data_IF_026224432463
#
_entry.id   IF_026224432463
#
_cell.length_a   1.000
_cell.length_b   1.000
_cell.length_c   1.000
_cell.angle_alpha   90.00
_cell.angle_beta   90.00
_cell.angle_gamma   90.00
#
_symmetry.space_group_name_H-M   'P 1'
#
loop_
_entity.id
_entity.type
_entity.pdbx_description
1 polymer ?
#
# COMPACT_ATOMS: atom_id res chain seq x y z
N UNK A 1 -0.73 -6.20 -23.53
CA UNK A 1 1.02 -6.16 -23.23
C UNK A 1 1.04 -4.72 -22.98
N UNK A 2 0.91 -4.61 -21.84
CA UNK A 2 1.05 -2.87 -21.30
C UNK A 2 2.11 -2.55 -20.77
N UNK A 3 2.69 -1.93 -21.11
CA UNK A 3 3.99 -1.28 -20.31
C UNK A 3 4.08 0.08 -19.27
N UNK A 4 4.52 0.16 -18.37
CA UNK A 4 4.55 1.49 -17.55
C UNK A 4 5.83 1.63 -17.58
N UNK A 5 6.22 2.37 -16.78
CA UNK A 5 7.26 3.06 -16.27
C UNK A 5 7.88 3.02 -14.84
N UNK A 6 8.88 2.46 -14.39
CA UNK A 6 8.86 2.92 -12.85
C UNK A 6 8.04 3.95 -12.13
N UNK A 7 8.01 5.50 -12.97
CA UNK A 7 7.19 6.65 -12.60
C UNK A 7 5.39 6.35 -12.05
N UNK A 8 5.51 5.23 -13.62
CA UNK A 8 3.90 5.12 -13.51
C UNK A 8 3.26 4.50 -12.60
N UNK A 9 4.43 3.38 -11.79
CA UNK A 9 4.15 2.71 -10.61
C UNK A 9 4.13 3.22 -9.63
N UNK A 10 5.42 3.80 -9.13
CA UNK A 10 5.24 5.13 -8.13
C UNK A 10 4.03 5.79 -8.12
N UNK A 11 3.48 6.20 -9.18
CA UNK A 11 2.84 7.07 -9.06
C UNK A 11 0.96 6.67 -8.86
N UNK A 12 1.08 5.32 -8.94
CA UNK A 12 0.09 4.39 -8.70
C UNK A 12 -0.16 3.62 -7.53
N UNK A 13 1.03 3.65 -7.23
CA UNK A 13 1.23 3.36 -5.56
C UNK A 13 0.71 4.46 -4.70
N UNK A 14 1.66 5.36 -4.75
CA UNK A 14 1.40 6.99 -4.25
C UNK A 14 -0.40 7.07 -3.96
N UNK A 15 -1.03 6.78 -5.49
CA UNK A 15 -2.68 7.31 -5.59
C UNK A 15 -3.46 5.81 -4.86
N UNK A 16 -2.87 4.88 -4.77
CA UNK A 16 -3.43 3.46 -3.88
C UNK A 16 -3.01 4.02 -2.46
N UNK A 17 -2.47 3.92 -1.88
CA UNK A 17 -2.42 4.67 -0.49
C UNK A 17 -2.89 5.50 -0.22
N UNK A 18 -3.05 6.36 -0.79
CA UNK A 18 -3.91 7.79 -0.64
C UNK A 18 -5.60 7.82 -0.53
N UNK A 19 -5.42 6.24 -1.57
CA UNK A 19 -7.13 5.88 -1.60
C UNK A 19 -7.89 4.88 -0.45
N UNK A 20 -6.91 4.41 -0.46
CA UNK A 20 -6.74 3.58 1.73
C UNK A 20 -6.96 4.31 2.44
N UNK A 21 -5.72 5.42 2.67
CA UNK A 21 -5.74 6.29 4.04
C UNK A 21 -7.88 6.96 3.40
N UNK A 22 -7.37 7.61 2.80
CA UNK A 22 -8.97 8.24 2.84
C UNK A 22 -10.66 6.96 2.76
N UNK A 23 -10.51 5.63 2.61
CA UNK A 23 -11.60 4.95 2.47
C UNK A 23 -11.31 5.13 4.32
N UNK A 24 -10.25 4.80 4.73
CA UNK A 24 -10.54 4.36 6.27
C UNK A 24 -10.90 5.40 6.65
N UNK A 25 -10.61 6.61 6.40
CA UNK A 25 -10.83 7.92 6.85
C UNK A 25 -12.92 7.68 7.33
N UNK A 26 -13.00 7.67 6.02
CA UNK A 26 -14.37 7.70 5.64
C UNK A 26 -15.09 6.43 6.49
N UNK A 27 -14.84 5.23 6.52
CA UNK A 27 -15.55 4.15 7.66
C UNK A 27 -15.25 4.79 9.11
N UNK A 28 -14.13 5.39 9.21
CA UNK A 28 -14.13 6.38 10.53
C UNK A 28 -15.34 6.86 11.16
N UNK A 29 -15.63 7.74 10.56
CA UNK A 29 -16.79 8.31 10.55
C UNK A 29 -18.06 7.95 10.20
N UNK A 30 -17.95 6.61 9.95
CA UNK A 30 -19.16 5.73 10.03
C UNK A 30 -19.57 5.19 10.86
N UNK A 31 -18.13 4.14 11.67
CA UNK A 31 -18.42 3.41 12.77
C UNK A 31 -18.85 4.18 13.89
N UNK A 32 -18.94 3.77 15.25
CA UNK A 32 -19.55 3.76 16.68
C UNK A 32 -18.60 3.19 17.46
N UNK A 33 -17.63 1.76 16.75
CA UNK A 33 -17.43 0.95 17.79
C UNK A 33 -15.74 2.06 17.68
N UNK A 34 -15.56 2.06 19.08
CA UNK A 34 -14.37 3.00 19.89
C UNK A 34 -12.75 1.50 19.33
N UNK A 35 -12.91 0.53 19.05
CA UNK A 35 -11.81 -0.27 19.06
C UNK A 35 -11.43 -0.22 17.22
N UNK A 36 -12.44 -0.49 16.72
CA UNK A 36 -12.80 -0.43 14.72
C UNK A 36 -12.32 1.34 14.59
N UNK A 37 -12.70 2.06 15.50
CA UNK A 37 -12.27 3.94 15.25
C UNK A 37 -10.63 4.19 15.42
N UNK A 38 -10.14 3.22 16.24
CA UNK A 38 -8.63 3.53 16.65
C UNK A 38 -7.72 2.49 15.55
N UNK A 39 -8.05 1.55 15.22
CA UNK A 39 -7.65 0.80 14.50
C UNK A 39 -7.80 1.56 12.88
N UNK A 40 -9.02 1.81 12.28
CA UNK A 40 -9.04 2.82 10.91
C UNK A 40 -8.20 3.98 10.91
N UNK A 41 -8.23 4.65 12.29
CA UNK A 41 -6.75 5.66 12.06
C UNK A 41 -5.65 5.37 12.51
N UNK A 42 -5.37 3.91 13.11
CA UNK A 42 -3.52 3.62 13.03
C UNK A 42 -3.60 3.49 11.27
N UNK A 43 -4.59 2.66 10.55
CA UNK A 43 -4.14 2.06 9.23
C UNK A 43 -4.47 3.24 8.44
N UNK A 44 -5.10 4.29 8.69
CA UNK A 44 -5.18 5.72 7.74
C UNK A 44 -4.02 6.37 8.07
N UNK A 45 -3.49 6.56 8.97
CA UNK A 45 -1.84 7.35 9.32
C UNK A 45 -0.70 6.29 8.69
N UNK A 46 -0.79 5.78 8.39
CA UNK A 46 0.47 4.40 7.75
C UNK A 46 0.20 4.42 6.63
N UNK A 47 -0.96 4.69 6.17
CA UNK A 47 -1.56 4.31 4.38
C UNK A 47 -0.28 6.09 4.31
N UNK A 48 -0.65 7.22 5.25
CA UNK A 48 -0.83 8.57 4.39
C UNK A 48 0.65 8.53 4.72
N UNK A 49 1.51 7.83 5.95
CA UNK A 49 3.22 7.86 5.47
C UNK A 49 3.77 7.20 4.51
N UNK A 50 2.98 6.28 3.97
CA UNK A 50 3.88 5.46 3.09
C UNK A 50 3.10 6.36 1.33
N UNK A 51 2.28 7.04 1.51
CA UNK A 51 2.12 7.97 0.39
C UNK A 51 2.91 8.93 0.61
N UNK A 52 3.46 9.83 1.82
CA UNK A 52 4.39 10.14 1.70
C UNK A 52 5.99 9.99 0.92
N UNK A 53 6.01 8.48 1.54
CA UNK A 53 7.41 8.19 1.38
C UNK A 53 7.47 7.61 -0.09
N UNK A 54 6.21 7.77 -0.74
CA UNK A 54 6.49 7.45 -2.46
C UNK A 54 6.67 8.15 -2.84
N UNK A 55 5.68 9.66 -1.98
CA UNK A 55 6.19 11.34 -3.22
C UNK A 55 7.72 11.14 -3.31
N UNK A 56 8.29 11.24 -1.78
CA UNK A 56 9.39 11.71 -1.89
C UNK A 56 10.77 10.99 -2.37
N UNK A 57 10.47 9.68 -2.79
CA UNK A 57 11.07 8.52 -3.52
C UNK A 57 11.02 8.93 -5.00
N UNK A 58 10.07 9.21 -5.72
CA UNK A 58 9.76 10.15 -6.66
C UNK A 58 10.49 11.41 -6.82
N UNK A 59 10.76 12.07 -6.20
CA UNK A 59 11.16 13.57 -6.17
C UNK A 59 12.64 13.17 -5.66
N UNK A 60 13.02 11.83 -5.23
CA UNK A 60 14.75 11.86 -5.01
C UNK A 60 15.17 11.18 -5.74
N UNK A 61 14.27 10.19 -6.90
CA UNK A 61 14.87 9.27 -7.72
C UNK A 61 15.24 10.34 -9.15
N UNK A 62 16.64 9.49 -9.51
CA UNK A 62 16.80 9.76 -11.23
C UNK A 62 15.56 10.00 -11.84
N UNK A 63 15.89 11.25 -12.92
CA UNK A 63 14.37 10.93 -13.85
C UNK A 63 14.89 9.79 -15.15
N UNK A 64 16.23 9.26 -15.26
CA UNK A 64 16.82 8.21 -15.44
C UNK A 64 16.15 6.78 -15.00
N UNK A 65 15.94 6.63 -13.79
CA UNK A 65 15.46 5.55 -13.14
C UNK A 65 14.01 5.61 -13.52
N UNK A 66 13.43 6.91 -13.17
CA UNK A 66 11.48 6.67 -13.64
C UNK A 66 11.71 6.54 -15.27
N UNK A 67 12.35 7.20 -15.99
CA UNK A 67 11.93 6.76 -16.98
C UNK A 67 11.68 5.50 -17.47
N UNK A 68 12.57 4.61 -16.57
CA UNK A 68 12.81 3.12 -17.35
C UNK A 68 11.11 2.06 -17.29
N UNK A 69 11.56 1.80 -18.66
CA UNK A 69 10.37 0.96 -18.86
C UNK A 69 10.07 -0.59 -18.54
N UNK A 70 9.63 -0.94 -17.91
CA UNK A 70 8.78 -2.03 -17.19
C UNK A 70 8.22 -2.66 -18.36
N UNK A 71 7.50 -4.09 -18.14
CA UNK A 71 6.72 -5.03 -18.85
C UNK A 71 5.42 -5.06 -17.41
N UNK A 72 4.61 -4.02 -17.43
CA UNK A 72 3.45 -4.04 -16.53
C UNK A 72 2.37 -4.41 -16.82
N UNK A 73 1.32 -5.10 -16.10
CA UNK A 73 -0.36 -5.31 -16.68
C UNK A 73 -0.64 -4.18 -15.80
N UNK A 74 -1.46 -3.57 -15.71
CA UNK A 74 -2.40 -2.48 -15.04
C UNK A 74 -3.41 -3.38 -14.37
N UNK A 75 -3.76 -4.89 -15.27
CA UNK A 75 -4.78 -5.60 -14.62
C UNK A 75 -4.72 -5.87 -13.53
N UNK A 76 -3.31 -5.96 -12.82
CA UNK A 76 -3.40 -6.49 -11.39
C UNK A 76 -3.63 -5.92 -10.23
N UNK A 77 -3.53 -4.01 -11.07
CA UNK A 77 -4.69 -3.23 -9.99
C UNK A 77 -5.52 -3.28 -9.48
N UNK A 78 -6.47 -3.70 -10.48
CA UNK A 78 -7.51 -3.30 -9.96
C UNK A 78 -8.30 -4.77 -8.81
N UNK A 79 -7.28 -5.69 -8.66
CA UNK A 79 -7.40 -6.74 -7.45
C UNK A 79 -7.37 -5.73 -6.03
N UNK A 80 -6.21 -5.05 -6.55
CA UNK A 80 -5.89 -4.15 -5.11
C UNK A 80 -7.11 -3.17 -4.51
N UNK A 81 -7.86 -2.45 -5.50
CA UNK A 81 -8.95 -1.91 -5.43
C UNK A 81 -10.23 -2.10 -4.92
N UNK A 82 -10.43 -3.91 -5.48
CA UNK A 82 -11.55 -4.66 -5.11
C UNK A 82 -11.22 -4.83 -3.88
N UNK A 83 -10.08 -5.12 -2.91
CA UNK A 83 -9.85 -5.52 -1.51
C UNK A 83 -10.81 -4.33 -0.53
N UNK A 84 -10.35 -2.80 -1.27
CA UNK A 84 -11.27 -1.89 -1.09
C UNK A 84 -12.69 -1.53 -0.83
N UNK A 85 -13.08 -2.15 -1.79
CA UNK A 85 -14.42 -2.16 -1.72
C UNK A 85 -15.61 -3.22 -1.33
N UNK A 86 -14.40 -3.79 -0.47
CA UNK A 86 -15.37 -5.17 0.53
C UNK A 86 -15.42 -4.51 2.07
N UNK A 87 -14.84 -2.98 2.21
CA UNK A 87 -14.72 -2.31 3.54
C UNK A 87 -16.37 -1.77 3.71
N UNK A 88 -17.23 -1.83 5.10
CA UNK A 88 -18.48 -1.72 4.90
C UNK A 88 -18.15 -0.83 6.37
N UNK A 89 -19.32 -0.68 7.02
CA UNK A 89 -19.72 -0.40 8.13
C UNK A 89 -19.47 -0.66 9.67
N UNK A 90 -20.01 -2.20 9.60
CA UNK A 90 -20.31 -2.96 9.82
C UNK A 90 -19.03 -3.97 10.35
N UNK A 91 -17.51 -3.59 9.27
CA UNK A 91 -16.38 -4.19 9.34
C UNK A 91 -16.13 -5.32 10.68
N UNK A 92 -15.17 -5.51 10.93
CA UNK A 92 -14.62 -6.65 11.92
C UNK A 92 -13.09 -5.66 11.99
N UNK A 93 -12.86 -5.33 13.16
CA UNK A 93 -11.19 -5.44 13.15
C UNK A 93 -10.17 -6.37 12.63
N UNK A 94 -10.77 -7.61 12.65
CA UNK A 94 -10.44 -8.87 11.96
C UNK A 94 -9.86 -8.82 10.51
N UNK A 95 -11.65 -8.72 9.88
CA UNK A 95 -11.40 -8.27 8.69
C UNK A 95 -11.05 -7.38 7.53
N UNK A 96 -11.05 -5.95 8.55
CA UNK A 96 -10.09 -4.99 8.04
C UNK A 96 -8.92 -4.90 8.05
N UNK A 97 -8.07 -5.36 8.95
CA UNK A 97 -6.91 -6.28 8.93
C UNK A 97 -6.45 -7.00 7.77
N UNK A 98 -7.31 -8.19 7.36
CA UNK A 98 -7.02 -8.84 6.41
C UNK A 98 -7.06 -8.20 5.24
N UNK A 99 -7.61 -7.20 4.92
CA UNK A 99 -8.13 -6.73 3.90
C UNK A 99 -6.56 -5.40 3.48
N UNK A 100 -6.37 -5.06 4.83
CA UNK A 100 -4.74 -4.44 4.53
C UNK A 100 -3.95 -5.18 4.49
N UNK A 101 -3.68 -6.47 5.20
CA UNK A 101 -2.47 -7.30 4.43
C UNK A 101 -2.79 -7.70 3.29
N UNK A 102 -3.76 -8.11 2.49
CA UNK A 102 -4.23 -8.36 0.91
C UNK A 102 -3.19 -7.07 -0.21
N UNK A 103 -3.80 -6.09 0.97
CA UNK A 103 -3.46 -5.46 -0.23
C UNK A 103 -1.82 -5.02 0.18
N UNK A 104 -1.21 -5.03 1.13
CA UNK A 104 0.45 -5.01 1.17
C UNK A 104 1.18 -6.23 0.67
N UNK A 105 0.49 -7.36 1.02
CA UNK A 105 1.10 -8.66 0.40
C UNK A 105 0.91 -8.54 -1.25
N UNK A 106 -0.14 -7.91 -1.78
CA UNK A 106 -0.25 -7.83 -3.19
C UNK A 106 0.65 -6.52 -3.61
N UNK A 107 1.11 -5.43 -2.88
CA UNK A 107 1.95 -4.29 -3.15
C UNK A 107 3.60 -4.85 -3.24
N UNK A 108 3.59 -5.65 -2.08
CA UNK A 108 5.33 -6.53 -2.27
C UNK A 108 5.53 -7.53 -3.04
N UNK A 109 4.30 -8.55 -3.56
CA UNK A 109 4.61 -9.45 -4.77
C UNK A 109 4.45 -8.73 -6.17
N UNK A 110 4.03 -7.14 -6.16
CA UNK A 110 4.57 -5.97 -7.21
C UNK A 110 5.73 -5.91 -7.39
N UNK A 111 6.17 -5.05 -6.23
CA UNK A 111 7.36 -4.96 -6.58
C UNK A 111 8.63 -5.34 -6.20
N UNK A 112 8.26 -6.71 -5.59
CA UNK A 112 9.23 -8.02 -5.83
C UNK A 112 9.26 -8.92 -7.44
N UNK A 113 8.10 -7.79 -8.60
CA UNK A 113 8.45 -8.79 -9.65
C UNK A 113 9.22 -7.46 -10.37
N UNK A 114 8.86 -6.27 -10.10
CA UNK A 114 9.84 -4.83 -10.72
C UNK A 114 10.87 -5.00 -10.25
N UNK A 115 11.36 -5.32 -9.22
CA UNK A 115 13.00 -5.59 -8.80
C UNK A 115 13.50 -6.80 -9.09
N UNK A 116 13.13 -7.97 -9.70
CA UNK A 116 13.18 -8.68 -10.53
C UNK A 116 13.89 -8.86 -12.14
N UNK A 117 12.58 -7.86 -12.68
CA UNK A 117 12.97 -7.14 -14.07
C UNK A 117 13.79 -5.51 -14.35
N UNK A 118 14.23 -5.23 -12.79
CA UNK A 118 14.94 -3.64 -12.95
C UNK A 118 16.13 -4.30 -14.00
N UNK A 119 16.06 -3.75 -14.83
CA UNK A 119 17.89 -3.35 -15.45
C UNK A 119 19.07 -2.20 -14.73
N UNK A 120 18.21 -1.36 -14.16
CA UNK A 120 19.06 -0.34 -13.19
C UNK A 120 18.88 -1.08 -12.16
N UNK A 121 20.75 -1.15 -11.72
CA UNK A 121 20.91 -1.52 -9.63
C UNK A 121 19.87 -0.11 -8.90
N UNK A 122 19.97 0.92 -9.37
CA UNK A 122 18.81 1.74 -8.44
C UNK A 122 17.53 1.63 -8.66
N UNK A 123 17.05 1.31 -9.88
CA UNK A 123 15.81 0.87 -9.43
C UNK A 123 15.71 -0.07 -9.27
N UNK A 124 16.31 -1.23 -9.34
CA UNK A 124 16.30 -2.39 -7.95
C UNK A 124 16.22 -2.14 -6.24
N UNK A 125 17.43 -1.20 -6.36
CA UNK A 125 17.25 -0.79 -4.97
C UNK A 125 15.57 0.04 -4.31
N UNK A 126 15.51 0.74 -5.59
CA UNK A 126 14.03 1.45 -5.07
C UNK A 126 12.66 0.31 -4.81
N UNK A 127 12.81 -0.35 -5.40
CA UNK A 127 11.79 -1.37 -5.53
C UNK A 127 12.06 -2.34 -4.09
N UNK A 128 13.40 -2.67 -3.93
CA UNK A 128 13.76 -3.50 -2.70
C UNK A 128 13.62 -2.56 -0.99
N UNK A 129 13.98 -1.24 -1.40
CA UNK A 129 13.50 -0.44 -0.20
C UNK A 129 11.83 -0.10 0.29
N UNK A 130 11.09 -0.42 -1.51
CA UNK A 130 9.71 -0.26 -0.71
C UNK A 130 9.19 -1.25 0.21
N UNK A 131 9.84 -2.81 -1.00
CA UNK A 131 9.52 -4.29 -0.28
C UNK A 131 9.86 -3.97 1.44
N UNK A 132 10.79 -3.45 1.60
CA UNK A 132 10.99 -3.47 3.59
C UNK A 132 10.15 -2.46 4.14
N UNK A 133 9.63 -1.45 3.47
CA UNK A 133 8.67 -0.73 3.69
C UNK A 133 7.79 -1.12 4.14
N UNK A 134 6.99 -1.80 3.18
CA UNK A 134 5.39 -2.37 3.35
C UNK A 134 5.43 -4.06 4.19
N UNK A 135 6.85 -4.75 4.48
CA UNK A 135 6.76 -5.88 5.21
C UNK A 135 7.12 -5.46 6.96
N UNK A 136 7.27 -4.03 6.83
CA UNK A 136 7.90 -3.23 8.46
C UNK A 136 6.39 -2.59 8.71
N UNK A 137 5.52 -2.10 7.78
CA UNK A 137 4.19 -1.94 7.82
C UNK A 137 3.20 -2.94 8.16
N UNK A 138 3.82 -4.13 7.68
CA UNK A 138 2.46 -5.59 7.63
C UNK A 138 2.78 -6.08 9.19
N UNK A 139 3.85 -5.26 9.60
CA UNK A 139 4.77 -6.19 11.20
C UNK A 139 3.50 -5.64 12.35
N UNK A 140 3.87 -3.85 11.68
CA UNK A 140 3.08 -3.16 12.56
C UNK A 140 1.89 -3.41 12.81
N UNK A 141 0.79 -3.50 11.79
CA UNK A 141 -0.45 -3.63 11.19
C UNK A 141 -0.80 -4.64 12.22
N UNK A 142 -0.80 -6.00 12.05
CA UNK A 142 -0.79 -7.15 12.88
C UNK A 142 -0.33 -7.03 14.53
N UNK A 143 0.60 -6.43 14.62
CA UNK A 143 1.14 -6.27 16.31
C UNK A 143 -0.32 -5.35 16.52
N UNK A 144 -0.80 -4.26 15.93
CA UNK A 144 -1.68 -3.04 16.46
C UNK A 144 -3.07 -4.26 16.37
N UNK A 145 -3.62 -4.56 15.73
CA UNK A 145 -4.26 -5.24 15.49
C UNK A 145 -4.67 -6.67 17.20
N UNK A 146 -4.02 -7.63 16.98
CA UNK A 146 -3.07 -8.18 18.46
C UNK A 146 -3.58 -7.55 19.65
N UNK A 147 -3.18 -6.26 19.45
CA UNK A 147 -3.19 -5.14 20.60
C UNK A 147 -4.29 -5.01 21.07
N UNK A 148 -5.09 -4.60 19.73
CA UNK A 148 -6.56 -4.18 19.93
C UNK A 148 -7.84 -5.74 20.48
N UNK A 149 -7.22 -6.65 19.55
CA UNK A 149 -8.13 -7.80 20.59
C UNK A 149 -7.67 -8.00 21.82
N UNK A 150 -7.14 -7.91 22.47
CA UNK A 150 -6.78 -8.41 23.97
C UNK A 150 -7.30 -7.35 25.28
N UNK A 151 -8.06 -6.40 24.38
CA UNK A 151 -8.94 -5.09 25.56
C UNK A 151 -10.10 -5.14 24.91
#
# INVERSE_FOLDING_TARGET
>A
MSYSTVKDVLDYSQQLHKHASSLYQQLRDQTQRERVDMMLQLLADHEALLAKSMQNLHEHTSQRVLAEWHQFEPGSISKALDGCKQCHPDISVDELVQIALKIDDYLIALYRQMASEATSVEARQLFENLIQLEETEKVRTVRAALSANDW
#
